data_IF_064039900615
#
_entry.id   IF_064039900615
#
_cell.length_a   1.000
_cell.length_b   1.000
_cell.length_c   1.000
_cell.angle_alpha   90.00
_cell.angle_beta   90.00
_cell.angle_gamma   90.00
#
_symmetry.space_group_name_H-M   'P 1'
#
loop_
_entity.id
_entity.type
_entity.pdbx_description
1 polymer ?
#
# COMPACT_ATOMS: atom_id res chain seq x y z
N UNK A 1 -0.25 -10.20 -13.70
CA UNK A 1 -1.56 -10.77 -12.84
C UNK A 1 -2.44 -11.03 -13.77
N UNK A 2 -3.34 -11.89 -13.43
CA UNK A 2 -4.31 -12.83 -14.50
C UNK A 2 -5.97 -12.09 -13.65
N UNK A 3 -6.83 -12.43 -14.13
CA UNK A 3 -8.08 -11.75 -13.62
C UNK A 3 -8.37 -12.97 -12.65
N UNK A 4 -8.23 -14.48 -12.25
CA UNK A 4 -8.57 -15.30 -11.46
C UNK A 4 -7.66 -14.88 -10.43
N UNK A 5 -6.73 -14.26 -10.33
CA UNK A 5 -6.10 -13.98 -9.36
C UNK A 5 -5.98 -12.56 -8.80
N UNK A 6 -6.86 -11.85 -9.75
CA UNK A 6 -7.34 -10.17 -8.95
C UNK A 6 -8.72 -10.69 -8.21
N UNK A 7 -9.61 -11.81 -8.53
CA UNK A 7 -11.11 -12.18 -8.06
C UNK A 7 -10.58 -12.83 -6.60
N UNK A 8 -9.27 -12.86 -6.42
CA UNK A 8 -9.24 -13.65 -4.95
C UNK A 8 -8.54 -12.80 -4.13
N UNK A 9 -7.82 -11.51 -4.34
CA UNK A 9 -7.92 -10.59 -3.82
C UNK A 9 -8.54 -10.01 -2.13
N UNK A 10 -7.79 -10.26 -1.44
CA UNK A 10 -8.52 -10.03 0.05
C UNK A 10 -8.17 -8.50 0.38
N UNK A 11 -9.05 -7.54 0.12
CA UNK A 11 -8.69 -5.56 -0.02
C UNK A 11 -9.06 -5.65 2.13
N UNK A 12 -10.09 -6.35 2.79
CA UNK A 12 -9.93 -6.48 4.30
C UNK A 12 -8.80 -6.04 4.77
N UNK A 13 -7.79 -7.06 4.54
CA UNK A 13 -6.56 -7.04 5.30
C UNK A 13 -5.64 -5.48 4.65
N UNK A 14 -5.51 -5.04 3.59
CA UNK A 14 -4.84 -3.51 3.32
C UNK A 14 -5.19 -2.60 3.87
N UNK A 15 -6.38 -2.71 4.22
CA UNK A 15 -6.93 -1.05 5.14
C UNK A 15 -6.67 -1.02 6.45
N UNK A 16 -6.82 -2.58 7.20
CA UNK A 16 -6.43 -2.28 8.52
C UNK A 16 -4.77 -2.41 8.28
N UNK A 17 -4.63 -2.87 7.78
CA UNK A 17 -2.61 -2.47 7.90
C UNK A 17 -2.34 -1.34 7.36
N UNK A 18 -2.86 -0.09 7.16
CA UNK A 18 -2.64 1.43 6.45
C UNK A 18 -3.02 2.09 8.25
N UNK A 19 -4.28 1.41 8.75
CA UNK A 19 -4.55 1.90 9.92
C UNK A 19 -3.39 2.03 11.11
N UNK A 20 -3.31 0.69 11.29
CA UNK A 20 -2.06 0.18 12.02
C UNK A 20 -1.13 0.90 12.07
N UNK A 21 -0.43 1.81 10.22
CA UNK A 21 0.57 2.26 10.34
C UNK A 21 0.69 3.41 11.09
N UNK A 22 -0.67 3.89 10.22
CA UNK A 22 -0.87 5.41 11.32
C UNK A 22 -1.31 5.40 12.35
N UNK A 23 -1.93 4.71 13.37
CA UNK A 23 -1.61 4.57 15.06
C UNK A 23 -0.10 4.23 15.49
N UNK A 24 0.74 3.34 13.93
CA UNK A 24 2.15 3.43 14.40
C UNK A 24 3.05 4.67 14.81
N UNK A 25 2.60 5.58 13.78
CA UNK A 25 3.18 6.54 13.37
C UNK A 25 3.12 7.81 14.46
N UNK A 26 1.19 8.19 14.85
CA UNK A 26 1.10 8.56 16.05
C UNK A 26 2.10 8.68 17.30
N UNK A 27 1.94 7.23 17.40
CA UNK A 27 2.37 6.69 18.68
C UNK A 27 3.94 7.10 18.55
N UNK A 28 4.42 6.83 17.72
CA UNK A 28 6.07 6.94 17.61
C UNK A 28 6.23 8.43 17.92
N UNK A 29 5.76 9.99 17.32
CA UNK A 29 5.28 10.71 17.56
C UNK A 29 5.25 11.51 18.60
N UNK A 30 4.52 10.94 19.38
CA UNK A 30 4.37 11.33 21.19
C UNK A 30 5.70 10.75 22.13
N UNK A 31 6.04 9.81 21.39
CA UNK A 31 7.40 8.86 22.17
C UNK A 31 8.49 10.34 21.86
N UNK A 32 8.53 10.50 20.31
CA UNK A 32 9.40 11.65 20.49
C UNK A 32 9.43 13.11 20.69
N UNK A 33 8.41 13.59 20.98
CA UNK A 33 8.14 14.49 21.90
C UNK A 33 8.42 14.62 22.71
N UNK A 34 8.20 13.24 23.83
CA UNK A 34 8.49 12.84 25.21
C UNK A 34 10.16 13.04 25.50
N UNK A 35 10.81 12.46 24.13
CA UNK A 35 12.49 12.33 24.08
C UNK A 35 12.93 13.65 23.85
N UNK A 36 12.48 14.24 23.10
CA UNK A 36 12.61 15.83 22.82
C UNK A 36 13.01 16.60 24.16
N UNK A 37 11.74 16.62 25.03
CA UNK A 37 11.38 17.37 26.37
C UNK A 37 12.69 16.13 27.62
N UNK A 38 12.90 15.24 27.23
CA UNK A 38 14.16 14.24 27.94
C UNK A 38 15.61 15.26 27.74
N UNK A 39 15.55 15.35 26.64
CA UNK A 39 16.84 15.37 25.85
C UNK A 39 17.66 16.64 26.78
N UNK A 40 17.16 17.15 27.06
CA UNK A 40 17.21 18.74 27.52
C UNK A 40 18.63 18.58 28.58
N UNK A 41 18.63 17.36 29.99
CA UNK A 41 19.22 17.20 30.84
C UNK A 41 20.03 18.69 31.95
N UNK A 42 18.70 19.53 31.98
CA UNK A 42 18.60 20.53 32.56
C UNK A 42 19.58 20.38 33.68
N UNK A 43 20.90 21.05 34.11
CA UNK A 43 21.32 21.24 34.87
C UNK A 43 22.51 19.71 35.32
N UNK A 44 22.56 18.44 34.08
CA UNK A 44 23.41 17.51 34.39
C UNK A 44 24.24 18.01 33.38
N UNK A 45 25.60 18.26 34.36
CA UNK A 45 26.73 18.27 32.93
C UNK A 45 27.92 17.60 33.04
N UNK A 46 29.22 17.68 32.92
CA UNK A 46 30.55 16.78 32.34
C UNK A 46 30.07 15.54 31.19
N UNK A 47 30.66 14.52 31.57
CA UNK A 47 31.36 13.28 30.38
C UNK A 47 29.75 12.98 30.72
N UNK A 48 29.35 12.61 31.74
CA UNK A 48 28.27 11.81 31.55
C UNK A 48 26.97 12.39 31.67
N UNK A 49 26.57 13.78 30.97
CA UNK A 49 25.75 14.61 30.90
C UNK A 49 25.95 14.87 28.95
N UNK A 50 27.00 14.77 29.08
CA UNK A 50 27.43 15.02 27.11
C UNK A 50 27.09 13.66 26.73
N UNK A 51 27.08 12.59 27.60
CA UNK A 51 27.40 11.07 26.83
C UNK A 51 25.83 11.11 26.56
N UNK A 52 25.22 11.42 27.83
CA UNK A 52 23.77 11.43 27.79
C UNK A 52 22.87 12.15 27.04
N UNK A 53 23.25 13.69 26.74
CA UNK A 53 22.60 14.26 25.28
C UNK A 53 23.11 13.20 24.34
N UNK A 54 24.07 12.75 24.00
CA UNK A 54 24.35 12.40 22.55
C UNK A 54 23.46 10.87 22.32
N UNK A 55 23.20 10.33 23.67
CA UNK A 55 22.37 9.18 23.27
C UNK A 55 21.14 9.56 22.88
N UNK A 56 20.60 10.88 23.42
CA UNK A 56 19.33 11.43 22.92
C UNK A 56 19.36 11.46 21.37
N UNK A 57 19.97 12.17 20.91
CA UNK A 57 20.78 12.96 19.76
C UNK A 57 20.22 11.46 18.86
N UNK A 58 20.99 10.44 19.49
CA UNK A 58 20.99 9.45 18.31
C UNK A 58 19.50 8.84 18.21
N UNK A 59 18.96 8.77 19.49
CA UNK A 59 17.88 8.54 19.58
C UNK A 59 16.43 9.16 19.19
N UNK A 60 16.61 10.42 18.80
CA UNK A 60 16.14 11.56 18.21
C UNK A 60 16.12 10.76 16.81
N UNK A 61 17.08 11.20 16.22
CA UNK A 61 17.38 10.83 15.03
C UNK A 61 17.12 9.63 13.97
N UNK A 62 16.73 8.68 15.26
CA UNK A 62 16.65 7.21 14.51
C UNK A 62 15.21 7.72 14.40
N UNK A 63 14.16 8.47 15.48
CA UNK A 63 12.89 7.81 15.56
C UNK A 63 12.17 8.74 14.48
N UNK A 64 13.18 9.78 14.01
CA UNK A 64 12.69 10.71 13.47
C UNK A 64 12.79 10.48 12.03
N UNK A 65 13.85 9.15 11.79
CA UNK A 65 13.87 8.47 10.19
C UNK A 65 12.60 7.88 10.31
N UNK A 66 12.26 6.74 11.52
CA UNK A 66 10.84 5.82 11.72
C UNK A 66 9.44 6.36 11.28
N UNK A 67 9.78 7.93 11.62
CA UNK A 67 8.39 8.12 11.42
C UNK A 67 8.17 8.95 9.73
N UNK A 68 9.10 9.37 9.41
CA UNK A 68 9.19 9.23 7.56
C UNK A 68 9.19 7.55 6.95
N UNK A 69 10.04 7.22 7.63
CA UNK A 69 9.56 5.94 6.66
C UNK A 69 7.92 5.56 6.69
N UNK A 70 6.92 5.59 7.75
CA UNK A 70 5.69 5.33 8.05
C UNK A 70 4.84 6.26 7.22
N UNK A 71 5.28 7.26 7.24
CA UNK A 71 4.92 8.38 6.71
C UNK A 71 4.62 7.88 5.05
N UNK A 72 5.51 7.92 4.80
CA UNK A 72 6.01 7.60 2.86
C UNK A 72 4.88 6.07 3.00
N UNK A 73 5.34 5.05 4.10
CA UNK A 73 4.52 4.05 3.60
C UNK A 73 3.31 3.59 3.78
N UNK A 74 2.42 4.87 4.41
CA UNK A 74 1.22 5.11 4.94
C UNK A 74 0.88 5.86 3.37
N UNK A 75 1.47 7.28 3.08
CA UNK A 75 1.02 7.61 1.65
C UNK A 75 0.92 6.79 0.32
N UNK A 76 2.11 5.88 0.18
CA UNK A 76 2.00 5.15 -0.78
C UNK A 76 0.79 4.44 -0.93
N UNK A 77 0.96 3.52 0.03
CA UNK A 77 -0.53 2.37 0.11
C UNK A 77 -2.11 2.97 0.77
N UNK A 78 -1.95 4.46 0.70
CA UNK A 78 -2.92 5.41 1.42
C UNK A 78 -4.42 5.02 0.17
N UNK A 79 -4.38 5.16 -1.14
CA UNK A 79 -5.12 4.64 -2.16
C UNK A 79 -5.50 3.60 -2.43
N UNK A 80 -4.64 2.37 -2.22
CA UNK A 80 -4.49 1.00 -2.33
C UNK A 80 -5.99 0.59 -1.95
N UNK A 81 -6.71 0.61 -0.57
CA UNK A 81 -8.12 -0.16 -0.51
C UNK A 81 -9.10 0.66 -1.03
N UNK A 82 -9.26 1.69 -1.48
CA UNK A 82 -9.78 2.66 -2.59
C UNK A 82 -9.44 2.08 -4.22
N UNK A 83 -8.62 1.61 -4.56
CA UNK A 83 -8.21 1.41 -6.00
C UNK A 83 -8.60 -0.06 -5.83
N UNK A 84 -8.41 -1.02 -5.44
CA UNK A 84 -8.94 -2.64 -4.82
C UNK A 84 -10.12 -2.92 -4.65
N UNK A 85 -11.15 -1.85 -4.22
CA UNK A 85 -12.31 -1.92 -4.27
C UNK A 85 -12.69 -1.71 -5.50
N UNK A 86 -12.29 -0.64 -6.11
CA UNK A 86 -13.10 -0.30 -7.53
C UNK A 86 -12.61 -1.59 -8.23
N UNK A 87 -11.32 -1.84 -8.45
CA UNK A 87 -10.86 -3.29 -9.42
C UNK A 87 -11.76 -4.59 -9.28
N UNK A 88 -12.04 -4.37 -7.78
CA UNK A 88 -13.02 -5.79 -7.51
C UNK A 88 -14.35 -5.89 -7.77
N UNK A 89 -15.27 -4.31 -8.14
CA UNK A 89 -15.78 -3.97 -8.53
C UNK A 89 -16.32 -4.29 -10.49
N UNK A 90 -15.12 -3.49 -11.08
CA UNK A 90 -15.42 -3.68 -11.97
C UNK A 90 -15.14 -4.76 -12.52
N UNK A 91 -14.40 -5.62 -12.13
CA UNK A 91 -14.28 -6.66 -12.61
C UNK A 91 -15.61 -7.81 -12.14
N UNK A 92 -16.20 -7.89 -11.22
CA UNK A 92 -17.47 -8.20 -11.01
C UNK A 92 -18.68 -8.01 -11.96
N UNK A 93 -18.72 -6.45 -12.31
CA UNK A 93 -19.70 -6.00 -13.17
C UNK A 93 -19.31 -6.53 -14.55
N UNK A 94 -17.96 -7.09 -14.95
CA UNK A 94 -17.99 -7.13 -16.03
C UNK A 94 -17.80 -8.86 -16.11
N UNK A 95 -18.23 -9.96 -15.17
CA UNK A 95 -17.98 -10.74 -15.12
C UNK A 95 -19.83 -10.96 -15.41
N UNK A 96 -20.74 -10.15 -14.60
CA UNK A 96 -22.00 -10.40 -14.47
C UNK A 96 -22.67 -9.73 -16.22
N UNK A 97 -21.77 -8.28 -16.56
CA UNK A 97 -22.13 -8.54 -18.18
C UNK A 97 -21.85 -9.89 -19.01
N UNK A 98 -21.25 -10.38 -19.02
CA UNK A 98 -20.86 -11.71 -20.01
C UNK A 98 -21.63 -12.33 -19.42
N UNK A 99 -21.99 -12.88 -18.52
CA UNK A 99 -22.99 -14.28 -18.25
C UNK A 99 -24.13 -13.49 -18.59
N UNK A 100 -24.58 -12.39 -18.54
CA UNK A 100 -25.45 -12.01 -18.93
C UNK A 100 -26.27 -11.96 -20.07
N UNK A 101 -24.98 -11.76 -21.29
CA UNK A 101 -24.96 -11.85 -22.57
C UNK A 101 -24.56 -13.61 -23.20
N UNK A 102 -24.57 -14.40 -22.27
CA UNK A 102 -23.79 -16.09 -22.91
C UNK A 102 -22.59 -16.04 -23.16
N UNK A 103 -21.23 -14.51 -22.95
CA UNK A 103 -20.03 -14.83 -23.17
C UNK A 103 -19.40 -15.28 -22.35
N UNK A 104 -18.10 -15.76 -22.16
CA UNK A 104 -17.01 -16.00 -20.81
C UNK A 104 -15.89 -15.19 -21.38
N UNK A 105 -15.16 -15.22 -20.76
CA UNK A 105 -13.71 -14.78 -20.52
C UNK A 105 -12.74 -15.46 -19.89
N UNK A 106 -11.47 -15.63 -20.71
CA UNK A 106 -10.77 -16.56 -19.87
C UNK A 106 -9.11 -15.73 -18.71
N UNK A 107 -8.83 -16.44 -18.29
CA UNK A 107 -7.93 -15.28 -16.90
C UNK A 107 -6.87 -14.57 -17.62
N UNK A 108 -6.88 -14.34 -18.99
CA UNK A 108 -5.93 -13.93 -19.68
C UNK A 108 -6.58 -12.29 -19.77
N UNK A 109 -7.84 -12.09 -20.18
CA UNK A 109 -9.20 -11.26 -20.06
C UNK A 109 -9.09 -11.52 -21.57
N UNK A 110 -8.80 -12.62 -22.50
CA UNK A 110 -9.87 -12.72 -23.25
C UNK A 110 -11.22 -13.24 -23.90
N UNK A 111 -11.79 -12.78 -24.72
CA UNK A 111 -13.48 -13.48 -24.66
C UNK A 111 -13.11 -14.77 -25.80
N UNK A 112 -13.80 -15.73 -24.95
CA UNK A 112 -14.13 -16.99 -25.71
C UNK A 112 -15.03 -17.03 -26.92
N UNK A 113 -14.62 -17.82 -28.35
CA UNK A 113 -14.81 -18.03 -29.63
C UNK A 113 -15.93 -19.13 -29.32
N UNK A 114 -17.04 -18.77 -30.25
CA UNK A 114 -17.37 -17.67 -31.14
C UNK A 114 -18.08 -16.49 -30.06
N UNK A 115 -17.40 -15.49 -29.73
CA UNK A 115 -18.07 -14.26 -29.38
C UNK A 115 -19.90 -14.16 -29.81
N UNK A 116 -20.52 -13.58 -28.68
CA UNK A 116 -21.98 -13.51 -29.32
C UNK A 116 -22.35 -12.61 -30.08
N UNK A 117 -22.85 -11.93 -31.11
CA UNK A 117 -22.47 -10.96 -31.63
C UNK A 117 -23.63 -9.50 -31.47
N UNK A 118 -24.05 -9.79 -29.97
CA UNK A 118 -24.45 -8.49 -29.31
C UNK A 118 -23.78 -7.88 -28.49
N UNK A 119 -22.05 -8.36 -28.32
CA UNK A 119 -21.43 -7.80 -27.41
C UNK A 119 -19.86 -7.52 -27.90
N UNK A 120 -19.19 -5.99 -27.71
CA UNK A 120 -18.09 -5.44 -27.83
C UNK A 120 -17.38 -5.86 -27.83
N UNK A 121 -16.52 -7.28 -28.11
CA UNK A 121 -15.17 -8.08 -27.56
C UNK A 121 -14.10 -6.89 -27.86
N UNK A 122 -13.74 -6.16 -27.96
CA UNK A 122 -12.70 -5.05 -28.25
C UNK A 122 -12.82 -4.11 -26.97
N UNK A 123 -13.86 -3.89 -26.42
CA UNK A 123 -14.15 -3.29 -25.54
C UNK A 123 -14.34 -3.55 -24.21
N UNK A 124 -14.90 -5.50 -24.08
CA UNK A 124 -14.33 -5.86 -23.06
C UNK A 124 -13.08 -6.60 -22.73
N UNK A 125 -12.01 -6.82 -23.77
CA UNK A 125 -11.11 -7.31 -23.88
C UNK A 125 -9.87 -6.11 -23.20
N UNK A 126 -10.60 -4.88 -23.69
CA UNK A 126 -9.83 -3.22 -22.87
C UNK A 126 -10.07 -3.36 -21.64
N UNK A 127 -11.41 -3.33 -21.45
CA UNK A 127 -11.85 -3.33 -19.65
C UNK A 127 -11.58 -4.45 -19.03
N UNK A 128 -10.87 -5.95 -19.32
CA UNK A 128 -9.81 -6.83 -18.46
C UNK A 128 -8.50 -6.60 -18.58
N UNK A 129 -8.06 -5.79 -19.06
CA UNK A 129 -6.45 -5.88 -19.85
C UNK A 129 -6.57 -4.43 -18.87
N UNK A 130 -7.77 -3.21 -18.44
CA UNK A 130 -7.70 -2.47 -17.72
C UNK A 130 -7.11 -3.12 -16.01
N UNK A 131 -8.17 -4.04 -15.99
CA UNK A 131 -8.76 -4.50 -14.15
C UNK A 131 -6.78 -4.93 -14.19
N UNK A 132 -6.38 -5.68 -14.89
CA UNK A 132 -5.12 -6.79 -15.01
C UNK A 132 -4.06 -5.94 -14.69
N UNK A 133 -3.95 -4.49 -15.29
CA UNK A 133 -2.87 -3.77 -15.23
C UNK A 133 -2.72 -2.64 -14.04
N UNK A 134 -3.82 -2.57 -13.28
CA UNK A 134 -3.51 -1.64 -12.44
C UNK A 134 -3.91 -2.47 -11.33
N UNK A 135 -4.19 -3.88 -11.04
CA UNK A 135 -4.11 -4.51 -10.32
C UNK A 135 -2.26 -5.01 -10.52
N UNK A 136 -1.52 -5.21 -11.55
CA UNK A 136 -0.29 -5.33 -11.37
C UNK A 136 0.09 -4.10 -10.86
N UNK A 137 0.31 -2.96 -10.99
CA UNK A 137 1.12 -1.64 -10.74
C UNK A 137 0.75 -1.62 -9.33
N UNK A 138 -0.43 -1.88 -8.50
CA UNK A 138 -0.64 -1.85 -7.16
C UNK A 138 0.38 -2.89 -6.64
N UNK A 139 0.80 -4.21 -6.73
CA UNK A 139 1.07 -4.80 -6.68
C UNK A 139 2.65 -4.62 -6.80
N UNK A 140 3.19 -4.31 -7.90
CA UNK A 140 4.92 -3.88 -8.11
C UNK A 140 5.18 -2.62 -7.08
N UNK A 141 4.44 -1.89 -6.88
CA UNK A 141 3.97 -0.58 -5.98
C UNK A 141 4.33 -1.09 -4.87
N UNK A 142 3.48 -1.90 -4.21
CA UNK A 142 3.92 -2.49 -3.04
C UNK A 142 5.16 -2.58 -2.37
N UNK A 143 5.42 -3.72 -4.12
CA UNK A 143 7.03 -4.71 -3.67
C UNK A 143 7.81 -3.54 -3.32
N UNK A 144 8.09 -2.31 -4.17
CA UNK A 144 9.28 -1.56 -4.11
C UNK A 144 8.77 -0.77 -2.59
N UNK A 145 7.14 -0.89 -2.03
CA UNK A 145 7.70 0.10 -1.00
C UNK A 145 8.03 -0.81 0.10
N UNK A 146 7.99 -2.00 0.06
CA UNK A 146 8.20 -3.26 1.32
C UNK A 146 10.15 -3.59 0.75
N UNK A 147 10.59 -3.11 -0.28
CA UNK A 147 12.23 -3.17 -0.46
C UNK A 147 12.69 -1.88 0.30
N UNK A 148 12.25 -0.36 -0.23
CA UNK A 148 12.50 1.03 0.18
C UNK A 148 12.31 0.73 1.79
N UNK A 149 11.81 0.42 2.68
CA UNK A 149 11.52 0.20 4.04
C UNK A 149 12.95 -1.05 4.44
N UNK A 150 12.82 -2.32 3.75
CA UNK A 150 13.86 -3.04 4.13
C UNK A 150 14.89 -2.39 4.08
N UNK A 151 15.47 -2.00 3.05
CA UNK A 151 16.76 -1.05 3.49
C UNK A 151 17.13 -0.76 3.75
N UNK A 152 16.15 0.66 4.41
CA UNK A 152 16.26 1.45 5.49
C UNK A 152 16.50 2.89 4.30
N UNK A 153 16.76 2.71 2.74
CA UNK A 153 16.68 3.60 1.96
C UNK A 153 15.80 4.42 1.80
N UNK A 154 15.17 5.19 3.03
CA UNK A 154 14.13 6.77 2.73
C UNK A 154 14.94 7.29 4.11
N UNK A 155 15.66 8.55 3.03
CA UNK A 155 16.47 9.91 3.20
C UNK A 155 17.12 10.44 4.68
#
# INVERSE_FOLDING_TARGET
MDLATVGKWNDTHLGSYVELLRARRRSLTEVLKTVKTKSELTGWTGAAGDSGRQRFTTLINSLTSDIAILDEVTRRWGDYPTQLAQIKKDHKDLLEFLSGHGATIDDSGQVAEPAPSNVNVDEIEQQAKAIILLADDIDNNAAATMRIVAEGTLI
#
